data_IF_935955593132
#
_entry.id   IF_935955593132
#
_cell.length_a   1.000
_cell.length_b   1.000
_cell.length_c   1.000
_cell.angle_alpha   90.00
_cell.angle_beta   90.00
_cell.angle_gamma   90.00
#
_symmetry.space_group_name_H-M   'P 1'
#
loop_
_entity.id
_entity.type
_entity.pdbx_description
1 polymer ?
#
# COMPACT_ATOMS: atom_id res chain seq x y z
N UNK A 1 21.08 -6.97 -15.87
CA UNK A 1 19.98 -8.11 -14.72
C UNK A 1 20.64 -8.88 -14.53
N UNK A 2 21.84 -9.59 -14.87
CA UNK A 2 22.54 -10.50 -15.47
C UNK A 2 23.72 -11.06 -14.59
N UNK A 3 23.87 -10.25 -13.07
CA UNK A 3 25.18 -10.61 -12.43
C UNK A 3 24.42 -11.31 -11.10
N UNK A 4 23.09 -11.06 -10.53
CA UNK A 4 22.72 -12.02 -9.17
C UNK A 4 22.56 -13.28 -9.45
N UNK A 5 21.81 -13.63 -10.44
CA UNK A 5 21.55 -15.18 -10.96
C UNK A 5 22.80 -16.10 -10.55
N UNK A 6 23.77 -15.72 -11.17
CA UNK A 6 24.91 -16.16 -11.61
C UNK A 6 25.45 -16.42 -10.01
N UNK A 7 25.06 -16.17 -8.93
CA UNK A 7 25.73 -16.07 -7.42
C UNK A 7 24.90 -17.06 -6.99
N UNK A 8 23.99 -17.52 -7.09
CA UNK A 8 22.62 -18.18 -6.54
C UNK A 8 23.07 -19.56 -7.30
N UNK A 9 22.86 -20.01 -8.64
CA UNK A 9 23.36 -20.94 -9.19
C UNK A 9 24.70 -21.27 -8.35
N UNK A 10 25.90 -20.51 -8.71
CA UNK A 10 26.51 -21.25 -8.24
C UNK A 10 26.73 -21.86 -5.89
N UNK A 11 26.17 -21.31 -5.43
CA UNK A 11 25.80 -21.47 -4.13
C UNK A 11 24.85 -22.97 -4.29
N UNK A 12 24.10 -23.32 -5.03
CA UNK A 12 23.11 -24.61 -5.32
C UNK A 12 24.43 -25.91 -5.47
N UNK A 13 25.00 -25.44 -6.55
CA UNK A 13 25.52 -26.48 -7.35
C UNK A 13 26.92 -26.93 -6.46
N UNK A 14 27.20 -26.18 -5.08
CA UNK A 14 28.30 -26.36 -4.37
C UNK A 14 28.12 -27.43 -3.68
N UNK A 15 27.13 -27.95 -3.10
CA UNK A 15 26.31 -28.91 -2.31
C UNK A 15 26.01 -30.21 -2.74
N UNK A 16 26.72 -30.10 -4.65
CA UNK A 16 25.95 -31.65 -4.93
C UNK A 16 27.54 -32.44 -5.19
N UNK A 17 28.31 -31.72 -4.69
CA UNK A 17 30.20 -32.63 -5.30
C UNK A 17 30.55 -33.24 -4.07
N UNK A 18 30.60 -34.18 -4.13
CA UNK A 18 31.01 -35.71 -3.32
C UNK A 18 30.44 -36.28 -2.78
N UNK A 19 30.04 -37.73 -3.15
CA UNK A 19 30.35 -39.02 -2.76
C UNK A 19 30.40 -40.27 -3.92
N UNK A 20 32.00 -40.54 -4.62
CA UNK A 20 32.12 -41.74 -5.36
C UNK A 20 31.73 -43.46 -4.35
N UNK A 21 30.39 -43.69 -4.58
CA UNK A 21 30.00 -44.99 -4.28
C UNK A 21 31.37 -46.11 -4.81
N UNK A 22 31.81 -46.63 -4.16
CA UNK A 22 32.85 -47.86 -4.33
C UNK A 22 31.94 -48.96 -4.32
N UNK A 23 32.02 -49.85 -5.19
CA UNK A 23 31.50 -50.81 -5.58
C UNK A 23 32.40 -52.29 -4.91
N UNK A 24 31.46 -53.15 -4.06
CA UNK A 24 32.30 -54.20 -3.14
C UNK A 24 31.78 -55.42 -4.05
N UNK A 25 32.59 -56.39 -3.42
CA UNK A 25 31.92 -57.78 -4.12
C UNK A 25 31.21 -58.35 -4.09
N UNK A 26 30.99 -59.59 -4.55
CA UNK A 26 29.31 -60.68 -4.42
C UNK A 26 30.00 -61.52 -2.91
N UNK A 27 28.87 -61.30 -2.47
CA UNK A 27 28.93 -62.88 -1.09
C UNK A 27 27.87 -63.10 -1.46
N UNK A 28 28.29 -64.44 -0.68
CA UNK A 28 27.72 -65.86 -1.15
C UNK A 28 26.24 -65.89 0.30
N UNK A 29 25.54 -66.86 -0.69
CA UNK A 29 24.03 -67.13 -0.40
C UNK A 29 23.84 -67.35 0.72
N UNK A 30 23.26 -66.82 1.88
CA UNK A 30 22.91 -67.07 2.86
C UNK A 30 21.39 -67.49 2.94
N UNK A 31 21.20 -68.58 4.08
CA UNK A 31 19.34 -68.81 4.54
C UNK A 31 18.42 -67.72 4.67
N UNK A 32 17.28 -68.04 4.04
CA UNK A 32 16.38 -67.54 4.38
C UNK A 32 16.16 -67.04 5.41
N UNK A 33 16.41 -66.30 5.89
CA UNK A 33 15.83 -65.22 7.31
C UNK A 33 14.38 -64.90 7.08
N UNK A 34 13.67 -65.72 7.75
CA UNK A 34 12.06 -64.59 7.98
C UNK A 34 12.24 -63.56 8.86
N UNK A 35 11.63 -62.85 7.56
CA UNK A 35 11.85 -61.32 8.19
C UNK A 35 11.25 -60.94 9.18
N UNK A 36 12.43 -60.38 10.19
CA UNK A 36 11.99 -59.78 11.22
C UNK A 36 11.21 -58.59 11.52
N UNK A 37 9.86 -58.92 11.80
CA UNK A 37 8.89 -57.64 12.45
C UNK A 37 9.51 -56.57 12.06
N UNK A 38 9.47 -55.66 10.95
CA UNK A 38 9.86 -54.38 10.87
C UNK A 38 8.87 -53.40 11.68
N UNK A 39 10.71 -52.42 12.59
CA UNK A 39 9.83 -52.03 13.81
C UNK A 39 8.67 -50.85 12.93
N UNK A 40 7.73 -50.67 14.22
CA UNK A 40 6.37 -50.25 13.01
C UNK A 40 6.83 -48.42 13.55
N UNK A 41 7.63 -47.98 12.76
CA UNK A 41 7.68 -46.13 12.78
C UNK A 41 6.76 -45.26 13.22
N UNK A 42 6.31 -44.83 14.23
CA UNK A 42 5.92 -44.13 14.80
C UNK A 42 5.81 -42.51 13.93
N UNK A 43 4.50 -42.32 14.45
CA UNK A 43 3.87 -40.77 14.07
C UNK A 43 4.68 -40.05 14.91
N UNK A 44 5.56 -38.72 14.13
CA UNK A 44 5.39 -37.91 15.03
C UNK A 44 5.04 -36.53 14.42
N UNK A 45 4.27 -35.99 15.27
CA UNK A 45 3.88 -34.53 15.56
C UNK A 45 4.30 -33.76 15.83
N UNK A 46 4.34 -32.54 15.40
CA UNK A 46 4.92 -31.15 15.27
C UNK A 46 3.92 -30.08 15.24
N UNK A 47 3.96 -29.13 16.44
CA UNK A 47 3.34 -28.10 16.24
C UNK A 47 3.87 -27.09 17.20
N UNK A 48 4.12 -25.79 16.82
CA UNK A 48 5.11 -24.34 16.83
C UNK A 48 4.42 -23.45 16.84
N UNK A 49 4.78 -21.85 17.36
CA UNK A 49 4.11 -20.64 17.52
C UNK A 49 5.50 -19.84 16.57
N UNK A 50 5.75 -19.62 15.49
CA UNK A 50 6.94 -19.28 15.18
C UNK A 50 6.53 -17.85 14.92
N UNK A 51 7.32 -16.93 16.10
CA UNK A 51 7.49 -14.75 15.90
C UNK A 51 8.31 -14.49 15.41
N UNK A 52 7.58 -14.24 13.80
CA UNK A 52 8.64 -13.62 12.68
C UNK A 52 8.95 -12.20 12.55
N UNK A 53 10.10 -11.51 12.87
CA UNK A 53 10.20 -10.29 13.42
C UNK A 53 11.25 -9.72 12.10
N UNK A 54 10.07 -8.98 10.76
CA UNK A 54 10.97 -9.05 9.34
C UNK A 54 11.52 -7.90 9.57
N UNK A 55 12.33 -7.41 7.86
CA UNK A 55 12.24 -6.57 7.43
C UNK A 55 11.72 -6.48 5.92
N UNK A 56 11.10 -5.39 5.78
CA UNK A 56 10.09 -5.49 4.46
C UNK A 56 11.11 -4.60 3.42
N UNK A 57 11.35 -5.33 2.41
CA UNK A 57 12.26 -3.81 1.28
C UNK A 57 11.79 -4.37 0.07
N UNK A 58 11.25 -3.40 -1.32
CA UNK A 58 10.96 -3.67 -2.22
C UNK A 58 9.86 -2.66 -3.35
N UNK A 59 9.63 -3.31 -4.34
CA UNK A 59 9.02 -2.40 -4.94
C UNK A 59 7.30 -2.75 -4.21
N UNK A 60 6.23 -2.07 -4.45
CA UNK A 60 4.85 -2.09 -4.19
C UNK A 60 4.39 -1.22 -5.50
N UNK A 61 3.39 -1.60 -6.15
CA UNK A 61 2.40 -0.83 -7.60
C UNK A 61 0.89 -1.49 -7.24
N UNK A 62 0.47 0.02 -7.39
CA UNK A 62 -1.19 -0.67 -8.25
C UNK A 62 -1.31 0.41 -9.27
N UNK A 63 -1.96 -0.06 -10.41
CA UNK A 63 -2.29 0.23 -11.78
C UNK A 63 -1.11 1.10 -11.96
N UNK A 64 0.18 0.76 -12.37
CA UNK A 64 1.20 1.64 -12.69
C UNK A 64 1.83 2.51 -11.74
N UNK A 65 1.24 3.22 -10.83
CA UNK A 65 1.94 4.02 -9.29
C UNK A 65 3.10 3.33 -8.88
N UNK A 66 4.10 3.08 -8.88
CA UNK A 66 5.05 2.06 -7.81
C UNK A 66 5.73 3.13 -7.02
N UNK A 67 6.21 2.20 -5.59
CA UNK A 67 6.67 2.93 -4.55
C UNK A 67 7.77 2.20 -3.97
N UNK A 68 8.86 2.38 -3.79
CA UNK A 68 9.25 1.64 -2.91
C UNK A 68 9.37 1.96 -1.40
N UNK A 69 9.14 0.36 -1.05
CA UNK A 69 9.21 0.64 0.80
C UNK A 69 10.17 -0.36 1.16
N UNK A 70 10.27 0.25 2.67
CA UNK A 70 11.83 -0.14 3.13
C UNK A 70 10.88 -0.23 4.79
N UNK A 71 10.43 -1.09 5.22
CA UNK A 71 9.88 -1.37 6.84
C UNK A 71 10.96 -1.66 7.60
N UNK A 72 11.11 -1.71 8.99
CA UNK A 72 12.09 -1.98 9.62
C UNK A 72 10.66 -3.60 10.74
N UNK A 73 11.38 -4.06 11.75
CA UNK A 73 10.73 -4.72 12.22
C UNK A 73 10.22 -4.12 13.54
N UNK A 74 10.39 -3.68 14.19
CA UNK A 74 10.05 -2.89 15.19
C UNK A 74 8.48 -1.39 14.81
N UNK A 75 8.71 -1.01 13.43
CA UNK A 75 7.94 -0.13 12.62
C UNK A 75 6.54 -1.55 12.64
N UNK A 76 6.96 -2.16 11.80
CA UNK A 76 5.65 -3.55 12.01
C UNK A 76 5.38 -3.71 13.02
N UNK A 77 5.75 -3.77 14.18
CA UNK A 77 4.86 -4.63 15.66
C UNK A 77 4.19 -3.42 16.20
N UNK A 78 5.03 -2.12 16.01
CA UNK A 78 4.30 -0.82 16.72
C UNK A 78 3.08 -0.69 15.67
N UNK A 79 2.77 -1.28 14.92
CA UNK A 79 1.42 -0.31 13.79
C UNK A 79 0.52 -2.19 13.54
N UNK A 80 0.94 -3.37 14.22
CA UNK A 80 0.38 -4.33 14.58
C UNK A 80 -0.64 -4.44 15.25
N UNK A 81 -2.04 -4.68 14.35
CA UNK A 81 -3.21 -4.66 15.37
C UNK A 81 -3.12 -6.17 15.92
N UNK A 82 -3.15 -6.79 14.92
CA UNK A 82 -3.39 -8.96 15.38
C UNK A 82 -2.27 -9.54 14.26
N UNK A 83 -1.40 -10.40 14.83
CA UNK A 83 -0.63 -11.24 14.78
C UNK A 83 -0.89 -12.78 15.08
N UNK A 84 -0.80 -13.44 14.14
CA UNK A 84 -1.12 -15.13 14.39
C UNK A 84 -0.07 -16.02 13.37
N UNK A 85 0.51 -17.06 13.95
CA UNK A 85 1.23 -17.63 13.38
C UNK A 85 1.28 -19.06 13.82
N UNK A 86 1.14 -20.33 13.27
CA UNK A 86 1.25 -21.75 13.39
C UNK A 86 2.24 -22.45 12.47
N UNK A 87 2.91 -23.23 13.51
CA UNK A 87 3.37 -23.81 12.32
C UNK A 87 3.19 -25.61 12.51
N UNK A 88 2.26 -26.65 11.57
CA UNK A 88 2.31 -27.81 12.11
C UNK A 88 3.26 -28.92 11.43
N UNK A 89 3.24 -29.66 11.29
CA UNK A 89 4.09 -30.96 10.81
C UNK A 89 3.78 -32.69 11.66
N UNK A 90 3.28 -33.25 10.61
CA UNK A 90 2.98 -34.30 10.32
C UNK A 90 4.13 -35.44 9.92
N UNK A 91 4.95 -36.34 10.29
CA UNK A 91 5.50 -37.16 9.53
C UNK A 91 5.58 -38.87 10.41
N UNK A 92 5.83 -39.75 9.29
CA UNK A 92 6.07 -41.10 9.55
C UNK A 92 7.06 -42.06 9.01
N UNK A 93 7.87 -42.28 8.81
CA UNK A 93 9.17 -42.86 8.21
C UNK A 93 9.69 -41.69 7.61
N UNK A 94 9.66 -42.32 5.92
CA UNK A 94 10.14 -41.23 5.02
C UNK A 94 9.59 -40.16 4.81
N UNK A 95 8.16 -40.06 4.61
CA UNK A 95 7.29 -39.30 5.08
C UNK A 95 6.53 -37.77 5.75
N UNK A 96 6.61 -37.19 5.03
CA UNK A 96 5.86 -35.72 6.06
C UNK A 96 5.03 -34.89 5.07
N UNK A 97 3.72 -34.18 5.60
CA UNK A 97 3.29 -33.49 5.79
C UNK A 97 3.16 -31.93 6.62
N UNK A 98 3.29 -31.22 5.88
CA UNK A 98 3.67 -29.72 7.00
C UNK A 98 2.57 -28.65 6.57
N UNK A 99 1.90 -28.00 7.31
CA UNK A 99 1.65 -26.78 6.91
C UNK A 99 2.07 -25.70 8.04
N UNK A 100 1.72 -23.85 7.13
CA UNK A 100 2.97 -23.05 8.31
C UNK A 100 1.40 -22.26 7.68
N UNK A 101 0.96 -21.34 8.54
CA UNK A 101 0.02 -20.44 8.49
C UNK A 101 0.32 -19.04 9.17
N UNK A 102 0.75 -18.36 8.87
CA UNK A 102 0.67 -16.80 8.83
C UNK A 102 -0.07 -15.54 8.98
N UNK A 103 -0.75 -14.73 9.63
CA UNK A 103 -1.96 -13.59 9.62
C UNK A 103 -1.41 -12.25 10.00
N UNK A 104 -1.29 -11.22 9.33
CA UNK A 104 -0.77 -10.07 9.96
C UNK A 104 -1.63 -9.04 9.25
N UNK A 105 -2.13 -8.36 10.29
CA UNK A 105 -3.44 -7.23 10.44
C UNK A 105 -2.41 -5.99 10.72
N UNK A 106 -2.17 -5.18 10.05
CA UNK A 106 -1.48 -3.50 10.49
C UNK A 106 -2.52 -2.57 10.27
N UNK A 107 -2.19 -1.08 10.60
CA UNK A 107 -3.00 0.06 10.62
C UNK A 107 -2.00 1.40 10.83
N UNK A 108 -2.03 2.06 10.16
CA UNK A 108 -1.24 3.36 10.15
C UNK A 108 -1.90 4.71 10.09
N UNK A 109 -1.74 5.64 10.24
CA UNK A 109 -2.23 6.80 10.14
C UNK A 109 -1.09 7.65 9.73
N UNK A 110 -1.22 8.61 8.34
CA UNK A 110 -0.34 9.19 8.07
C UNK A 110 -0.72 10.44 7.98
N UNK A 111 -0.38 12.03 8.26
CA UNK A 111 -0.15 13.09 8.27
C UNK A 111 0.47 13.99 7.07
N UNK A 112 0.08 13.89 5.91
CA UNK A 112 1.24 14.36 4.72
C UNK A 112 0.85 15.57 4.98
N UNK A 113 1.88 16.37 4.87
CA UNK A 113 2.23 17.80 4.50
C UNK A 113 1.55 18.62 3.47
N UNK A 114 0.89 17.96 2.73
CA UNK A 114 -0.20 18.71 1.76
C UNK A 114 -1.10 19.11 2.10
N UNK A 115 -1.41 20.36 2.50
CA UNK A 115 -2.63 21.26 2.75
C UNK A 115 -3.74 20.75 2.75
N UNK A 116 -3.97 20.00 1.53
CA UNK A 116 -5.43 19.48 1.64
C UNK A 116 -6.20 18.48 1.45
N UNK A 117 -4.96 17.32 2.07
CA UNK A 117 -5.44 16.15 3.19
C UNK A 117 -4.74 16.13 4.21
N UNK A 118 -5.79 16.42 4.96
CA UNK A 118 -5.29 16.32 6.84
C UNK A 118 -4.89 14.84 6.92
N UNK A 119 -5.14 14.09 6.75
CA UNK A 119 -4.90 12.23 7.18
C UNK A 119 -4.99 11.53 5.70
N UNK A 120 -4.46 10.15 6.32
CA UNK A 120 -4.47 9.03 5.42
C UNK A 120 -4.91 7.82 6.40
N UNK A 121 -5.77 6.95 6.31
CA UNK A 121 -5.77 5.72 6.78
C UNK A 121 -5.07 4.73 6.37
N UNK A 122 -3.82 3.70 6.32
CA UNK A 122 -3.84 2.55 5.96
C UNK A 122 -3.80 1.49 6.53
N UNK A 123 -4.19 0.86 6.14
CA UNK A 123 -4.89 -1.08 6.46
C UNK A 123 -3.82 -1.51 5.75
N UNK A 124 -3.19 -2.67 5.91
CA UNK A 124 -2.61 -3.84 5.49
C UNK A 124 -2.73 -4.62 5.96
N UNK A 125 -3.35 -5.80 5.33
CA UNK A 125 -3.47 -7.36 6.00
C UNK A 125 -2.88 -8.08 4.91
N UNK A 126 -1.76 -9.30 5.78
CA UNK A 126 -1.35 -10.52 4.72
C UNK A 126 -1.38 -11.94 5.42
N UNK A 127 -1.82 -12.57 4.90
CA UNK A 127 -2.14 -13.95 5.00
C UNK A 127 -1.18 -14.72 4.07
N UNK A 128 -0.23 -15.41 4.52
CA UNK A 128 0.54 -16.64 4.27
C UNK A 128 0.16 -17.98 4.63
N UNK A 129 -0.12 -18.95 3.55
CA UNK A 129 0.07 -20.15 3.92
C UNK A 129 0.63 -21.01 3.01
N UNK A 130 1.73 -21.81 3.92
CA UNK A 130 3.06 -22.94 2.85
C UNK A 130 2.24 -24.13 3.36
N UNK A 131 1.62 -24.92 2.25
CA UNK A 131 1.58 -26.28 2.47
C UNK A 131 2.05 -27.28 1.71
N UNK A 132 3.12 -27.86 2.12
CA UNK A 132 4.14 -29.17 1.99
C UNK A 132 4.29 -30.52 1.88
N UNK A 133 4.06 -31.20 0.92
CA UNK A 133 4.92 -32.56 1.41
C UNK A 133 6.31 -32.39 2.00
N UNK A 134 6.91 -33.61 2.43
CA UNK A 134 8.68 -34.06 2.16
C UNK A 134 8.88 -35.34 2.41
N UNK A 135 10.12 -35.87 1.48
CA UNK A 135 9.98 -37.22 1.00
C UNK A 135 12.11 -36.99 2.11
N UNK A 136 11.81 -38.12 2.50
CA UNK A 136 13.54 -38.12 3.28
C UNK A 136 14.27 -38.93 2.38
N UNK A 137 15.40 -37.88 1.55
CA UNK A 137 16.05 -38.51 0.98
C UNK A 137 17.51 -39.40 1.66
N UNK A 138 18.04 -38.42 2.27
CA UNK A 138 19.15 -38.79 3.39
C UNK A 138 18.74 -38.74 5.01
N UNK A 139 19.27 -40.01 5.55
CA UNK A 139 18.60 -40.60 7.11
C UNK A 139 20.41 -40.62 7.45
N UNK A 140 20.39 -39.81 8.97
CA UNK A 140 21.92 -40.57 8.97
C UNK A 140 21.97 -40.30 11.00
N UNK A 141 22.97 -40.92 11.98
CA UNK A 141 22.67 -40.62 13.46
C UNK A 141 23.10 -39.37 13.27
N UNK A 142 23.74 -38.17 12.50
CA UNK A 142 23.32 -36.85 12.89
C UNK A 142 22.52 -36.07 12.29
N UNK A 143 21.82 -36.65 11.56
CA UNK A 143 21.26 -35.89 10.69
C UNK A 143 19.84 -36.25 9.76
N UNK A 144 19.09 -35.41 9.55
CA UNK A 144 18.82 -35.71 7.66
C UNK A 144 18.64 -35.03 6.40
N UNK A 145 18.21 -35.48 5.36
CA UNK A 145 17.84 -34.35 4.32
C UNK A 145 16.82 -34.04 3.75
N UNK A 146 15.69 -33.73 3.69
CA UNK A 146 14.03 -34.11 3.04
C UNK A 146 13.99 -32.84 1.47
N UNK A 147 13.62 -34.09 0.41
CA UNK A 147 13.32 -33.35 -0.52
C UNK A 147 11.90 -32.31 -0.17
N UNK A 148 11.68 -31.20 -0.80
CA UNK A 148 10.04 -30.40 -0.26
C UNK A 148 9.14 -30.44 -1.05
N UNK A 149 8.16 -30.51 -2.03
CA UNK A 149 7.14 -30.00 -2.37
C UNK A 149 5.81 -29.56 -2.24
N UNK A 150 5.50 -28.07 -2.73
CA UNK A 150 4.19 -27.46 -1.77
C UNK A 150 3.37 -26.34 -2.52
N UNK A 151 3.10 -25.99 -2.10
CA UNK A 151 2.37 -24.57 -2.64
C UNK A 151 2.10 -23.50 -1.61
N UNK A 152 2.37 -22.25 -1.51
CA UNK A 152 2.36 -21.25 -0.81
C UNK A 152 0.98 -20.17 -1.40
N UNK A 153 0.17 -19.50 -0.38
CA UNK A 153 -0.64 -19.32 -1.05
C UNK A 153 -0.71 -17.47 -0.14
N UNK A 154 -0.38 -16.67 -0.81
CA UNK A 154 -0.61 -15.42 -0.37
C UNK A 154 -2.01 -14.84 -0.52
N UNK A 155 -2.14 -13.86 0.31
CA UNK A 155 -3.23 -12.91 0.41
C UNK A 155 -3.19 -11.67 0.36
N UNK A 156 -3.41 -10.84 -0.02
CA UNK A 156 -2.81 -9.34 0.45
C UNK A 156 -4.05 -8.15 0.16
N UNK A 157 -4.62 -7.28 1.32
CA UNK A 157 -5.46 -6.47 1.62
C UNK A 157 -4.62 -5.45 1.93
N UNK A 158 -5.41 -4.54 1.23
CA UNK A 158 -4.94 -3.20 1.20
C UNK A 158 -6.21 -2.34 1.28
N UNK A 159 -6.53 -1.16 1.96
CA UNK A 159 -7.35 -0.35 2.34
C UNK A 159 -6.60 1.22 2.79
N UNK A 160 -6.67 2.52 1.61
CA UNK A 160 -6.57 3.53 1.89
C UNK A 160 -7.94 4.29 1.96
N UNK A 161 -7.71 5.14 3.20
CA UNK A 161 -8.65 6.26 3.13
C UNK A 161 -8.29 7.43 3.26
N UNK A 162 -8.59 8.40 2.60
CA UNK A 162 -8.37 9.61 2.45
C UNK A 162 -9.14 10.58 3.38
N UNK A 163 -8.78 11.83 4.29
CA UNK A 163 -9.50 12.29 4.76
C UNK A 163 -9.39 13.87 4.31
N UNK A 164 -10.14 14.34 3.40
CA UNK A 164 -9.58 15.98 3.40
C UNK A 164 -9.54 17.07 4.49
N UNK A 165 -8.81 17.87 3.93
CA UNK A 165 -8.22 19.21 4.83
C UNK A 165 -9.76 19.90 4.99
N UNK A 166 -10.69 20.33 5.17
CA UNK A 166 -11.62 20.70 5.22
C UNK A 166 -11.66 22.98 4.93
N UNK A 167 -10.94 22.55 5.86
CA UNK A 167 -10.83 23.98 6.01
C UNK A 167 -9.62 24.49 5.01
N UNK A 168 -8.39 24.29 4.75
CA UNK A 168 -7.57 24.72 3.65
C UNK A 168 -8.40 24.11 2.19
N UNK A 169 -9.06 22.94 2.22
CA UNK A 169 -10.27 23.17 1.04
C UNK A 169 -10.72 24.38 0.75
N UNK A 170 -11.91 25.19 1.74
CA UNK A 170 -12.46 26.07 1.98
C UNK A 170 -11.88 27.36 1.86
N UNK A 171 -10.31 27.68 2.14
CA UNK A 171 -9.46 28.64 1.98
C UNK A 171 -9.16 28.93 0.91
N UNK A 172 -8.78 27.93 0.30
CA UNK A 172 -8.01 27.92 -1.26
C UNK A 172 -9.37 28.08 -2.52
N UNK A 173 -10.27 27.34 -1.79
CA UNK A 173 -11.79 27.52 -3.22
C UNK A 173 -11.93 29.19 -2.77
N UNK A 174 -12.25 29.77 -1.82
CA UNK A 174 -11.87 31.42 -1.40
C UNK A 174 -10.64 32.32 -2.48
N UNK A 175 -9.86 31.53 -1.89
CA UNK A 175 -8.70 32.34 -2.80
C UNK A 175 -8.84 32.46 -4.12
N UNK A 176 -9.15 30.88 -5.00
CA UNK A 176 -9.23 30.82 -6.55
C UNK A 176 -10.92 31.85 -7.14
N UNK A 177 -11.61 31.66 -5.94
CA UNK A 177 -13.00 32.38 -6.99
C UNK A 177 -12.22 33.88 -6.43
N UNK A 178 -11.79 34.33 -6.17
CA UNK A 178 -11.22 35.72 -5.59
C UNK A 178 -10.32 36.12 -6.54
N UNK A 179 -9.31 35.56 -6.69
CA UNK A 179 -8.52 35.99 -7.77
C UNK A 179 -9.24 36.03 -9.41
N UNK A 180 -9.92 34.70 -9.17
CA UNK A 180 -10.74 34.68 -10.85
C UNK A 180 -11.73 35.99 -10.71
N UNK A 181 -12.22 36.40 -9.62
CA UNK A 181 -13.16 37.61 -9.64
C UNK A 181 -12.43 38.77 -9.71
N UNK A 182 -11.17 38.98 -9.17
CA UNK A 182 -10.52 40.01 -9.71
C UNK A 182 -9.86 40.37 -10.98
N UNK A 183 -9.98 39.62 -11.61
CA UNK A 183 -9.49 39.09 -13.59
C UNK A 183 -10.80 40.07 -13.58
N UNK A 184 -11.86 39.40 -13.17
CA UNK A 184 -13.16 39.61 -14.29
C UNK A 184 -13.73 41.08 -13.55
N UNK A 185 -13.52 41.75 -12.40
CA UNK A 185 -13.84 42.92 -11.71
C UNK A 185 -13.21 43.80 -12.47
N UNK A 186 -11.62 43.74 -13.22
CA UNK A 186 -10.91 44.94 -13.69
C UNK A 186 -11.48 44.71 -15.18
N UNK A 187 -12.30 44.10 -15.77
CA UNK A 187 -12.75 44.45 -17.02
C UNK A 187 -13.61 44.71 -17.26
N UNK A 188 -15.08 44.12 -16.37
CA UNK A 188 -16.29 44.98 -15.51
C UNK A 188 -16.00 46.32 -15.54
N UNK A 189 -14.99 46.74 -14.77
CA UNK A 189 -14.77 48.12 -14.02
C UNK A 189 -14.85 49.07 -15.37
N UNK A 190 -13.92 48.62 -16.41
CA UNK A 190 -13.24 48.68 -17.54
C UNK A 190 -14.87 48.75 -19.00
N UNK A 191 -15.35 47.68 -18.68
CA UNK A 191 -17.16 47.82 -19.30
C UNK A 191 -17.92 49.09 -18.53
N UNK A 192 -17.97 48.97 -17.42
CA UNK A 192 -18.98 50.31 -17.14
C UNK A 192 -17.85 51.80 -16.90
N UNK A 193 -16.94 52.01 -16.78
CA UNK A 193 -16.30 53.29 -17.37
C UNK A 193 -16.34 53.72 -18.67
N UNK A 194 -15.74 52.92 -19.51
CA UNK A 194 -15.58 53.04 -20.68
C UNK A 194 -17.35 53.05 -21.82
N UNK A 195 -18.05 52.62 -21.36
CA UNK A 195 -19.57 52.84 -21.94
C UNK A 195 -20.97 53.28 -21.56
N UNK A 196 -20.74 53.37 -19.95
CA UNK A 196 -21.77 53.87 -19.51
C UNK A 196 -21.46 55.64 -19.01
N UNK A 197 -20.15 55.47 -18.48
CA UNK A 197 -19.73 56.52 -17.83
C UNK A 197 -19.26 57.93 -18.95
N UNK A 198 -18.81 56.80 -19.80
CA UNK A 198 -18.65 58.07 -21.26
C UNK A 198 -19.58 58.70 -22.43
N UNK A 199 -20.97 57.51 -22.42
CA UNK A 199 -22.06 57.98 -22.44
C UNK A 199 -22.63 58.84 -21.49
N UNK A 200 -22.51 58.42 -20.18
CA UNK A 200 -23.51 59.52 -19.36
C UNK A 200 -22.78 61.54 -19.64
N UNK A 201 -21.62 60.92 -19.47
CA UNK A 201 -20.55 62.41 -19.35
C UNK A 201 -20.59 63.12 -20.70
N UNK A 202 -20.60 62.20 -22.10
CA UNK A 202 -21.24 62.92 -23.60
C UNK A 202 -22.85 62.91 -23.42
N UNK A 203 -23.43 62.91 -23.38
CA UNK A 203 -25.04 63.02 -22.76
C UNK A 203 -24.69 64.59 -21.78
N UNK A 204 -23.93 64.77 -20.75
CA UNK A 204 -24.04 66.04 -19.99
C UNK A 204 -23.44 66.91 -21.26
N UNK A 205 -22.52 66.64 -21.80
CA UNK A 205 -21.60 67.67 -22.25
C UNK A 205 -22.38 68.16 -23.72
N UNK A 206 -23.65 67.18 -24.47
CA UNK A 206 -24.63 67.79 -25.38
C UNK A 206 -25.09 68.25 -24.66
N UNK A 207 -24.74 69.73 -24.33
CA UNK A 207 -26.21 70.30 -23.76
C UNK A 207 -27.26 70.13 -24.02
N UNK A 208 -28.36 69.54 -22.91
CA UNK A 208 -29.69 68.27 -23.09
C UNK A 208 -30.41 69.66 -23.21
N UNK A 209 -30.81 70.44 -24.39
CA UNK A 209 -31.66 70.57 -25.07
C UNK A 209 -32.81 70.02 -24.12
N UNK A 210 -33.25 70.43 -22.73
CA UNK A 210 -34.91 69.48 -22.17
C UNK A 210 -35.64 69.94 -23.51
N UNK A 211 -36.45 69.01 -23.68
CA UNK A 211 -37.44 68.66 -24.83
C UNK A 211 -38.67 69.51 -23.80
N UNK A 212 -38.27 70.81 -23.14
CA UNK A 212 -39.43 71.20 -22.68
C UNK A 212 -39.53 72.30 -23.62
N UNK A 213 -40.69 72.22 -24.25
CA UNK A 213 -41.03 72.91 -25.67
C UNK A 213 -40.93 74.65 -25.60
N UNK A 214 -42.15 75.33 -26.13
CA UNK A 214 -41.27 76.72 -26.32
C UNK A 214 -40.77 77.92 -24.61
N UNK A 215 -41.09 76.81 -24.19
CA UNK A 215 -41.00 77.53 -22.52
C UNK A 215 -39.63 77.39 -21.96
N UNK A 216 -38.69 76.98 -21.99
CA UNK A 216 -37.33 76.72 -21.88
C UNK A 216 -36.66 77.88 -21.72
N UNK A 217 -37.01 78.78 -22.52
CA UNK A 217 -36.57 79.96 -23.13
C UNK A 217 -36.80 81.00 -22.11
N UNK A 218 -38.00 80.70 -21.30
CA UNK A 218 -38.69 81.55 -20.38
C UNK A 218 -38.15 81.33 -18.75
N UNK A 219 -37.73 80.24 -18.21
CA UNK A 219 -37.27 79.96 -17.43
C UNK A 219 -36.18 80.44 -16.48
N UNK A 220 -36.29 81.46 -15.54
CA UNK A 220 -34.92 82.25 -14.85
C UNK A 220 -34.03 81.29 -14.45
N UNK A 221 -32.83 81.49 -14.63
CA UNK A 221 -31.55 80.83 -14.72
C UNK A 221 -31.30 79.83 -13.23
N UNK A 222 -31.32 80.47 -12.42
CA UNK A 222 -32.20 79.41 -11.00
C UNK A 222 -32.42 78.22 -11.14
N UNK A 223 -33.95 78.42 -11.56
CA UNK A 223 -34.57 77.38 -11.94
C UNK A 223 -34.06 76.18 -12.92
N UNK A 224 -33.31 76.89 -13.81
CA UNK A 224 -32.33 75.78 -14.92
C UNK A 224 -31.46 75.23 -14.07
N UNK A 225 -30.72 75.93 -13.21
CA UNK A 225 -29.70 75.61 -12.35
C UNK A 225 -30.37 74.20 -11.27
N UNK A 226 -31.35 74.46 -10.41
CA UNK A 226 -31.90 73.54 -9.69
C UNK A 226 -32.61 72.45 -10.87
N UNK A 227 -33.10 72.39 -11.69
CA UNK A 227 -33.17 71.34 -12.07
C UNK A 227 -32.40 70.18 -12.58
N UNK A 228 -31.06 70.88 -12.90
CA UNK A 228 -29.70 70.66 -13.69
C UNK A 228 -29.05 70.19 -12.77
N UNK A 229 -29.23 70.13 -11.09
CA UNK A 229 -28.54 69.90 -9.95
C UNK A 229 -29.39 68.48 -9.63
N UNK A 230 -30.99 68.73 -9.72
CA UNK A 230 -31.55 67.36 -9.33
C UNK A 230 -31.33 66.79 -10.27
N UNK A 231 -31.34 66.50 -11.63
CA UNK A 231 -31.01 65.55 -12.64
C UNK A 231 -29.95 65.03 -12.43
N UNK A 232 -28.98 65.46 -12.05
CA UNK A 232 -27.24 65.18 -11.65
C UNK A 232 -27.00 64.35 -10.36
N UNK A 233 -27.92 64.80 -8.96
CA UNK A 233 -28.27 64.21 -8.02
C UNK A 233 -29.14 62.84 -8.01
N UNK A 234 -29.64 62.78 -8.90
CA UNK A 234 -30.87 60.91 -9.23
C UNK A 234 -29.75 60.56 -10.12
N UNK A 235 -29.20 60.81 -10.93
CA UNK A 235 -28.47 60.25 -12.05
C UNK A 235 -27.12 59.60 -10.83
N UNK A 236 -26.48 60.20 -10.04
CA UNK A 236 -25.34 59.89 -9.00
C UNK A 236 -25.97 58.59 -8.17
N UNK A 237 -26.96 58.97 -7.80
CA UNK A 237 -27.81 58.13 -6.83
C UNK A 237 -28.18 56.62 -7.57
N UNK A 238 -28.62 56.44 -9.08
CA UNK A 238 -28.92 55.64 -9.77
C UNK A 238 -27.33 54.98 -10.48
N UNK A 239 -26.56 55.62 -10.77
CA UNK A 239 -25.26 54.85 -10.54
C UNK A 239 -25.05 54.29 -9.34
N UNK A 240 -25.35 54.71 -8.06
CA UNK A 240 -24.93 54.53 -6.75
C UNK A 240 -25.47 53.07 -6.69
N UNK A 241 -26.52 53.22 -6.66
CA UNK A 241 -27.85 51.78 -6.62
C UNK A 241 -27.31 51.13 -7.40
N UNK A 242 -27.04 51.05 -8.82
CA UNK A 242 -26.54 50.15 -9.34
C UNK A 242 -25.56 49.20 -9.30
N UNK A 243 -24.50 50.04 -8.46
CA UNK A 243 -22.99 49.59 -8.16
C UNK A 243 -23.31 48.90 -7.14
N UNK A 244 -23.87 49.11 -6.04
CA UNK A 244 -24.28 48.55 -5.30
C UNK A 244 -24.64 47.27 -5.40
N UNK A 245 -25.88 46.86 -6.43
CA UNK A 245 -26.72 45.60 -6.76
C UNK A 245 -25.38 44.94 -7.27
N UNK A 246 -24.72 44.85 -8.34
CA UNK A 246 -23.69 44.27 -9.07
C UNK A 246 -22.98 44.03 -7.65
N UNK A 247 -22.32 44.68 -7.28
CA UNK A 247 -21.11 44.36 -6.38
C UNK A 247 -22.06 43.29 -5.30
N UNK A 248 -23.37 43.20 -4.76
CA UNK A 248 -24.26 42.35 -4.02
C UNK A 248 -24.50 40.94 -4.92
N UNK A 249 -24.51 41.34 -6.30
CA UNK A 249 -24.62 40.08 -7.50
C UNK A 249 -22.93 39.43 -6.88
N UNK A 250 -22.05 40.18 -7.27
CA UNK A 250 -21.00 39.52 -7.42
C UNK A 250 -20.23 38.06 -6.07
N UNK A 251 -20.95 39.38 -5.22
CA UNK A 251 -20.60 38.50 -3.78
C UNK A 251 -21.20 37.40 -3.53
N UNK A 252 -22.31 37.24 -3.81
CA UNK A 252 -23.36 36.16 -4.23
C UNK A 252 -22.59 34.80 -4.83
N UNK A 253 -22.28 35.31 -5.96
CA UNK A 253 -21.74 34.29 -7.31
C UNK A 253 -20.51 33.98 -6.92
N UNK A 254 -19.90 34.82 -6.00
CA UNK A 254 -18.51 34.27 -5.69
C UNK A 254 -18.78 33.19 -4.81
N UNK A 255 -19.48 33.41 -3.64
CA UNK A 255 -19.75 32.76 -2.24
C UNK A 255 -20.26 31.27 -2.82
N UNK A 256 -21.29 30.98 -4.10
CA UNK A 256 -21.81 30.40 -4.64
C UNK A 256 -21.16 29.14 -5.18
N UNK A 257 -19.82 29.97 -6.00
CA UNK A 257 -18.71 29.14 -6.75
C UNK A 257 -17.90 28.94 -5.65
N UNK A 258 -17.58 29.43 -4.82
CA UNK A 258 -16.19 28.62 -3.63
C UNK A 258 -17.08 27.32 -3.05
N UNK A 259 -18.00 27.77 -2.35
CA UNK A 259 -18.73 26.43 -1.98
C UNK A 259 -19.38 25.50 -3.13
N UNK A 260 -19.27 25.53 -4.13
CA UNK A 260 -19.59 24.69 -5.34
C UNK A 260 -18.01 23.92 -5.58
N UNK A 261 -17.23 24.32 -5.51
CA UNK A 261 -15.52 24.27 -5.60
C UNK A 261 -15.09 23.49 -4.61
N UNK A 262 -15.63 23.68 -3.00
CA UNK A 262 -14.94 23.12 -2.21
C UNK A 262 -16.20 21.95 -1.57
N UNK A 263 -17.09 21.57 -1.96
CA UNK A 263 -17.62 20.50 -2.14
C UNK A 263 -17.14 19.62 -3.12
N UNK A 264 -17.02 19.90 -3.71
CA UNK A 264 -16.60 19.39 -5.47
C UNK A 264 -14.93 18.16 -4.75
N UNK A 265 -14.34 19.34 -4.34
CA UNK A 265 -12.93 18.76 -4.06
C UNK A 265 -12.90 17.76 -2.43
N UNK A 266 -14.02 18.09 -1.49
CA UNK A 266 -13.87 17.33 -0.62
C UNK A 266 -14.47 16.09 -0.75
N UNK A 267 -15.62 16.46 -1.73
CA UNK A 267 -16.46 15.00 -1.93
C UNK A 267 -15.34 14.05 -3.26
N UNK A 268 -14.17 14.41 -3.90
CA UNK A 268 -13.33 14.02 -4.79
C UNK A 268 -12.17 12.72 -3.87
N UNK A 269 -12.09 14.47 -2.83
CA UNK A 269 -10.87 13.52 -1.73
C UNK A 269 -10.86 12.65 -0.90
N UNK A 270 -12.30 12.64 -0.08
CA UNK A 270 -13.01 11.78 0.49
C UNK A 270 -13.45 10.60 0.06
N UNK A 271 -11.92 10.06 -0.26
CA UNK A 271 -12.32 8.31 -1.41
C UNK A 271 -11.84 7.55 0.00
N UNK A 272 -12.18 6.59 -0.39
CA UNK A 272 -11.85 4.83 0.56
C UNK A 272 -11.75 3.84 -0.85
N UNK A 273 -10.29 3.12 -1.04
CA UNK A 273 -9.76 2.62 -1.94
C UNK A 273 -9.88 1.28 -1.13
N UNK A 274 -10.48 0.01 -1.91
CA UNK A 274 -9.93 -0.96 -1.22
C UNK A 274 -9.34 -1.69 -2.09
N UNK A 275 -8.43 -2.96 -1.90
CA UNK A 275 -8.01 -3.90 -3.06
C UNK A 275 -7.53 -5.07 -2.31
N UNK A 276 -8.07 -6.29 -2.87
CA UNK A 276 -7.73 -7.97 -1.99
C UNK A 276 -6.88 -8.77 -3.28
N UNK A 277 -5.50 -9.03 -3.67
CA UNK A 277 -4.95 -9.88 -4.25
C UNK A 277 -4.98 -11.27 -3.62
N UNK A 278 -4.82 -12.20 -4.12
CA UNK A 278 -4.47 -13.61 -3.42
C UNK A 278 -3.81 -14.79 -4.56
N UNK A 279 -3.14 -15.14 -4.96
CA UNK A 279 -2.31 -16.39 -5.53
C UNK A 279 -1.51 -17.68 -5.04
N UNK A 280 -1.27 -18.49 -5.68
CA UNK A 280 -0.71 -19.96 -5.33
C UNK A 280 0.56 -19.80 -5.89
N UNK A 281 1.67 -20.30 -5.22
CA UNK A 281 2.26 -20.30 -5.54
C UNK A 281 3.56 -21.91 -5.49
N UNK A 282 3.41 -22.71 -5.85
CA UNK A 282 3.62 -24.37 -6.36
C UNK A 282 5.13 -23.92 -5.92
N UNK A 283 5.84 -24.79 -5.55
CA UNK A 283 7.41 -24.65 -5.14
C UNK A 283 8.12 -25.90 -4.89
N UNK A 284 9.08 -25.95 -5.36
CA UNK A 284 9.92 -27.02 -4.84
C UNK A 284 11.50 -26.87 -4.07
N UNK A 285 11.46 -27.62 -3.04
CA UNK A 285 12.96 -27.39 -1.93
C UNK A 285 13.37 -28.88 -1.67
N UNK A 286 14.20 -28.38 -0.31
CA UNK A 286 15.08 -29.18 0.60
C UNK A 286 14.82 -28.56 1.58
N UNK A 287 14.93 -29.26 2.91
CA UNK A 287 15.34 -29.18 4.00
C UNK A 287 16.11 -30.15 5.03
N UNK A 288 16.93 -29.54 5.81
CA UNK A 288 18.20 -30.56 6.38
C UNK A 288 17.92 -30.42 8.44
N UNK A 289 18.68 -30.89 8.73
CA UNK A 289 18.53 -31.29 10.24
C UNK A 289 19.79 -31.67 9.93
N UNK A 290 20.54 -30.84 11.12
CA UNK A 290 22.05 -31.61 11.60
C UNK A 290 21.90 -31.39 13.52
N UNK A 291 22.04 -32.63 14.13
CA UNK A 291 22.10 -32.99 15.32
C UNK A 291 23.55 -32.67 15.88
N UNK A 292 24.02 -31.63 16.49
CA UNK A 292 25.15 -30.74 17.26
C UNK A 292 25.38 -31.53 18.75
N UNK A 293 24.28 -32.11 18.82
CA UNK A 293 24.15 -33.25 20.44
C UNK A 293 23.01 -33.46 20.78
N UNK A 294 22.72 -34.17 22.00
CA UNK A 294 21.22 -34.65 22.31
C UNK A 294 20.03 -33.30 22.03
N UNK A 295 20.95 -32.09 22.63
CA UNK A 295 19.54 -31.28 23.09
C UNK A 295 20.22 -30.51 21.73
N UNK A 296 20.92 -29.99 21.16
CA UNK A 296 21.27 -28.84 20.04
C UNK A 296 20.95 -29.00 18.19
N UNK A 297 21.05 -28.55 17.49
CA UNK A 297 20.99 -28.70 16.47
C UNK A 297 20.42 -27.95 15.15
N UNK A 298 21.08 -28.07 14.40
CA UNK A 298 20.93 -26.59 12.93
C UNK A 298 19.84 -27.16 12.19
N UNK A 299 19.83 -26.31 11.44
CA UNK A 299 18.21 -26.76 10.80
C UNK A 299 18.13 -25.59 9.44
N UNK A 300 17.83 -26.50 8.16
CA UNK A 300 17.80 -24.88 6.72
C UNK A 300 16.98 -25.65 5.99
N UNK A 301 16.07 -24.76 5.51
CA UNK A 301 15.34 -24.86 4.49
C UNK A 301 15.31 -23.98 3.20
N UNK A 302 15.35 -24.15 2.25
CA UNK A 302 15.60 -23.40 1.05
C UNK A 302 14.26 -23.77 -0.32
N UNK A 303 13.59 -22.87 -0.42
CA UNK A 303 12.58 -23.45 -1.67
C UNK A 303 12.96 -22.23 -2.81
N UNK A 304 12.36 -22.92 -4.11
CA UNK A 304 11.94 -22.40 -4.81
C UNK A 304 10.51 -22.29 -5.76
N UNK A 305 9.83 -21.24 -5.91
CA UNK A 305 8.19 -21.23 -6.37
C UNK A 305 7.64 -20.33 -7.00
N UNK A 306 6.64 -20.31 -7.85
CA UNK A 306 5.97 -19.40 -8.42
C UNK A 306 6.19 -20.18 -9.76
N UNK A 307 7.16 -20.19 -10.48
CA UNK A 307 6.72 -20.47 -11.79
C UNK A 307 5.77 -19.84 -13.12
N UNK A 308 5.64 -18.64 -12.24
CA UNK A 308 4.83 -17.91 -13.27
C UNK A 308 3.48 -18.34 -13.50
N UNK A 309 2.89 -19.46 -12.33
CA UNK A 309 1.61 -19.87 -11.72
C UNK A 309 0.66 -18.66 -11.32
N UNK A 310 1.44 -18.29 -10.14
CA UNK A 310 0.94 -17.18 -9.60
C UNK A 310 1.98 -15.76 -9.33
N UNK A 311 3.30 -16.08 -8.51
CA UNK A 311 3.98 -14.96 -8.92
C UNK A 311 5.30 -15.39 -10.05
N UNK A 312 6.07 -14.57 -10.45
CA UNK A 312 6.87 -15.05 -11.24
C UNK A 312 8.08 -15.79 -10.52
N UNK A 313 8.15 -15.42 -9.71
CA UNK A 313 9.45 -16.13 -8.80
C UNK A 313 9.15 -15.74 -7.38
N UNK A 314 8.90 -16.57 -6.51
CA UNK A 314 9.25 -16.81 -5.00
C UNK A 314 10.32 -17.75 -4.67
N UNK A 315 11.27 -17.31 -3.29
CA UNK A 315 12.67 -18.05 -2.81
C UNK A 315 11.98 -17.97 -1.24
N UNK A 316 12.37 -19.01 -0.74
CA UNK A 316 12.67 -18.71 0.59
C UNK A 316 13.77 -19.62 0.86
N UNK A 317 14.55 -19.11 2.16
CA UNK A 317 15.60 -19.73 2.61
C UNK A 317 15.46 -19.36 4.12
N UNK A 318 15.72 -20.52 5.05
CA UNK A 318 16.00 -20.38 6.74
C UNK A 318 17.24 -21.19 6.78
N UNK A 319 17.93 -21.04 7.94
CA UNK A 319 18.70 -20.88 8.96
C UNK A 319 18.84 -20.49 10.05
N UNK A 320 18.80 -21.56 10.92
CA UNK A 320 18.73 -21.49 12.43
C UNK A 320 19.54 -22.43 13.31
N UNK A 321 19.45 -22.24 14.50
CA UNK A 321 20.02 -23.14 15.32
C UNK A 321 18.20 -23.33 16.29
N UNK A 322 18.12 -24.79 17.02
CA UNK A 322 17.38 -25.21 17.61
C UNK A 322 17.60 -25.82 18.88
N UNK A 323 16.99 -26.29 19.99
CA UNK A 323 17.05 -26.21 21.45
C UNK A 323 16.25 -27.32 21.84
N UNK A 324 16.45 -28.85 21.78
CA UNK A 324 15.23 -29.48 22.63
C UNK A 324 15.29 -29.23 23.95
N UNK A 325 14.62 -28.56 24.68
CA UNK A 325 14.42 -28.05 25.87
C UNK A 325 13.94 -29.29 26.51
N UNK A 326 13.04 -30.18 26.46
CA UNK A 326 12.47 -31.48 26.99
C UNK A 326 12.10 -32.40 26.04
N UNK A 327 11.72 -33.41 26.27
CA UNK A 327 10.77 -34.66 24.83
C UNK A 327 10.72 -34.12 24.32
N UNK A 328 9.19 -33.29 24.88
CA UNK A 328 8.05 -32.74 24.17
C UNK A 328 8.36 -30.96 23.72
N UNK A 329 8.98 -30.30 24.41
CA UNK A 329 8.98 -29.21 23.85
C UNK A 329 10.72 -28.54 23.56
N UNK A 330 10.22 -27.69 21.92
CA UNK A 330 11.72 -27.81 21.63
C UNK A 330 11.43 -26.10 21.43
N UNK A 331 12.58 -24.79 21.60
CA UNK A 331 12.81 -23.83 20.85
C UNK A 331 13.95 -23.53 19.47
N UNK A 332 13.37 -22.87 18.69
CA UNK A 332 14.38 -22.84 17.52
C UNK A 332 14.62 -21.56 17.51
N UNK A 333 15.83 -20.41 16.94
CA UNK A 333 16.06 -19.28 16.20
C UNK A 333 16.58 -19.61 15.30
N UNK A 334 16.33 -18.56 14.14
CA UNK A 334 16.43 -19.04 13.15
C UNK A 334 16.36 -17.31 12.26
N UNK A 335 17.16 -17.07 10.94
CA UNK A 335 16.95 -16.25 10.25
C UNK A 335 16.14 -16.47 9.03
N UNK A 336 15.06 -16.21 8.87
CA UNK A 336 14.44 -16.18 7.25
C UNK A 336 14.36 -14.94 6.22
N UNK A 337 14.28 -15.51 5.40
CA UNK A 337 13.94 -14.35 4.14
C UNK A 337 13.45 -15.38 2.79
N UNK A 338 12.31 -14.42 2.33
CA UNK A 338 11.43 -14.74 1.61
C UNK A 338 11.34 -13.61 0.56
N UNK A 339 11.22 -14.35 -0.74
CA UNK A 339 11.07 -12.90 -1.99
C UNK A 339 9.75 -13.34 -2.30
N UNK A 340 9.33 -12.49 -3.25
CA UNK A 340 8.14 -12.37 -3.85
C UNK A 340 8.32 -11.55 -4.81
N UNK A 341 7.82 -12.13 -6.44
CA UNK A 341 7.85 -11.52 -7.45
C UNK A 341 6.44 -11.55 -8.36
N UNK A 342 5.24 -10.71 -7.55
CA UNK A 342 3.66 -10.92 -8.43
C UNK A 342 4.00 -9.75 -8.61
N UNK A 343 3.46 -10.10 -10.22
CA UNK A 343 3.20 -8.76 -11.11
C UNK A 343 1.61 -9.13 -11.98
N UNK A 344 0.67 -8.88 -11.79
CA UNK A 344 -0.75 -9.22 -12.22
C UNK A 344 -1.65 -8.33 -11.58
N UNK A 345 -2.81 -8.29 -12.49
CA UNK A 345 -4.23 -7.48 -11.97
C UNK A 345 -3.56 -5.69 -11.80
N UNK A 346 -2.72 -5.51 -12.27
CA UNK A 346 -2.53 -4.01 -11.86
C UNK A 346 -1.50 -3.48 -10.49
N UNK A 347 -1.43 -5.18 -9.86
CA UNK A 347 -0.93 -5.44 -8.69
C UNK A 347 0.63 -5.55 -8.69
N UNK A 348 1.68 -4.42 -8.44
CA UNK A 348 3.37 -5.06 -8.45
C UNK A 348 3.49 -5.32 -7.07
N UNK A 349 4.00 -6.27 -6.45
CA UNK A 349 4.77 -6.67 -5.32
C UNK A 349 5.98 -7.49 -5.52
N UNK A 350 6.78 -6.79 -5.76
CA UNK A 350 8.21 -7.29 -5.73
C UNK A 350 9.19 -7.35 -4.15
N UNK A 351 8.61 -7.84 -3.35
CA UNK A 351 8.97 -7.66 -2.05
C UNK A 351 10.33 -8.85 -1.62
N UNK A 352 11.17 -8.15 -0.63
CA UNK A 352 12.16 -8.79 -0.14
C UNK A 352 11.81 -9.11 1.17
N UNK A 353 11.11 -10.10 2.10
CA UNK A 353 10.78 -10.13 3.55
C UNK A 353 12.00 -10.90 4.40
N UNK A 354 12.78 -10.89 5.33
CA UNK A 354 13.62 -10.89 6.20
C UNK A 354 13.96 -10.71 6.91
N UNK A 355 14.49 -11.38 8.33
CA UNK A 355 14.74 -11.00 9.68
C UNK A 355 14.72 -12.61 10.59
N UNK A 356 15.03 -11.92 11.67
CA UNK A 356 14.92 -13.10 12.79
C UNK A 356 13.59 -13.87 13.09
N UNK A 357 13.00 -15.38 13.45
CA UNK A 357 12.31 -15.44 13.57
C UNK A 357 12.43 -16.37 15.14
N UNK A 358 11.71 -16.19 15.92
CA UNK A 358 11.93 -17.55 16.93
C UNK A 358 10.27 -18.33 17.09
N UNK A 359 10.86 -19.78 17.03
CA UNK A 359 9.73 -20.67 17.33
C UNK A 359 9.77 -21.72 18.52
N UNK A 360 8.56 -21.54 19.62
CA UNK A 360 8.42 -22.76 20.48
C UNK A 360 7.16 -23.68 20.01
N UNK A 361 7.51 -24.33 20.54
CA UNK A 361 7.00 -26.09 19.89
C UNK A 361 6.91 -27.15 20.91
N UNK A 362 5.46 -28.21 20.50
CA UNK A 362 5.16 -29.49 20.96
C UNK A 362 5.79 -30.67 20.06
N UNK A 363 6.44 -31.47 20.46
CA UNK A 363 6.66 -32.88 19.45
C UNK A 363 5.95 -33.47 20.34
N UNK A 364 5.32 -34.76 19.46
CA UNK A 364 4.99 -35.74 20.31
C UNK A 364 5.17 -37.10 19.51
#
# INVERSE_FOLDING_TARGET
>A
MDGEYRKLVTAILFFLSVTTVRAGAPEESKAIQQPSPQPVEPWIITVGAPGWFPFVTGDIGINGVTTHVNVGPMDIFQRTDFLAALRAEVSKGRFGVQGEFLYLNTSDSVFPSHDLVSKLDLRFQETIGDFGLSYRILQGPRGWLDLRAGFRYTNLGQDLTIHPNNQAIDAVSMQAVDQAAQTLGGAINSIIQNTILDRLTSLQDRNPVLPVGPLAGRLPGTVRDLIRSEIQSRLTDLVAAIRSNIQARVTQIKTQLSDQIATTLKTQLNRSFARTDDWFDPYIGVRARYNLSNAFYLTTKADVGGFGIGAGVTTQVSAGLGCQITRNIFSEVSFRYLYDDYDSGGLLYRVSTYGPELTVGLKF
#
